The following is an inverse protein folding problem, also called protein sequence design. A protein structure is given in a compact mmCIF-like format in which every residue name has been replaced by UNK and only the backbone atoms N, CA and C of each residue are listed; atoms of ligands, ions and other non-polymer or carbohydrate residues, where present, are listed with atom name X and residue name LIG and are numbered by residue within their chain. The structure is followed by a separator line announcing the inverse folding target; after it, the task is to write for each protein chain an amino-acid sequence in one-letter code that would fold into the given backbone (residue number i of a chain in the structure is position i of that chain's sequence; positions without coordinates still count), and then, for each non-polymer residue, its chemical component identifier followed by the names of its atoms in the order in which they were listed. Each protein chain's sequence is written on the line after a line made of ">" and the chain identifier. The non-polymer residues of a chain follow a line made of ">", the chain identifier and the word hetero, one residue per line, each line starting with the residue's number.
data_IF_004282118545
#
_entry.id   IF_004282118545
#
_cell.length_a   1.000
_cell.length_b   1.000
_cell.length_c   1.000
_cell.angle_alpha   90.00
_cell.angle_beta   90.00
_cell.angle_gamma   90.00
#
_symmetry.space_group_name_H-M   'P 1'
#
loop_
_entity.id
_entity.type
_entity.pdbx_description
1 polymer ?
#
# COMPACT_ATOMS: atom_id res chain seq x y z
N UNK A 1 33.21 -20.20 -9.04
CA UNK A 1 32.13 -20.38 -7.77
C UNK A 1 30.79 -19.21 -8.09
N UNK A 2 29.75 -19.99 -7.75
CA UNK A 2 28.44 -19.76 -7.63
C UNK A 2 28.02 -18.26 -7.38
N UNK A 3 27.38 -17.31 -8.41
CA UNK A 3 25.99 -17.67 -7.65
C UNK A 3 24.98 -17.02 -8.61
N UNK A 4 24.33 -17.99 -9.01
CA UNK A 4 22.81 -18.21 -10.22
C UNK A 4 21.90 -17.36 -8.86
N UNK A 5 21.67 -15.83 -8.87
CA UNK A 5 20.69 -15.36 -8.38
C UNK A 5 19.54 -16.21 -8.95
N UNK A 6 18.67 -17.21 -8.42
CA UNK A 6 17.36 -17.40 -8.87
C UNK A 6 16.29 -16.28 -8.87
N UNK A 7 15.81 -15.46 -9.57
CA UNK A 7 14.82 -14.56 -9.81
C UNK A 7 13.68 -15.19 -9.64
N UNK A 8 13.51 -15.39 -8.19
CA UNK A 8 12.22 -15.61 -7.86
C UNK A 8 11.01 -14.61 -8.71
N UNK A 9 11.12 -15.45 -9.90
CA UNK A 9 9.20 -14.68 -10.20
C UNK A 9 8.11 -14.76 -8.98
N UNK A 10 8.33 -13.79 -7.93
CA UNK A 10 6.87 -13.95 -7.40
C UNK A 10 5.86 -13.08 -8.18
N UNK A 11 5.90 -14.01 -9.20
CA UNK A 11 4.62 -13.23 -9.82
C UNK A 11 3.52 -12.94 -8.87
N UNK A 12 3.51 -11.89 -8.09
CA UNK A 12 2.46 -11.43 -7.65
C UNK A 12 1.54 -11.59 -8.75
N UNK A 13 -0.26 -12.38 -8.79
CA UNK A 13 -1.14 -12.51 -9.11
C UNK A 13 -1.80 -11.34 -8.81
N UNK A 14 -1.14 -10.11 -9.78
CA UNK A 14 -1.99 -8.29 -9.08
C UNK A 14 -3.10 -8.87 -9.62
N UNK A 15 -4.27 -9.55 -8.61
CA UNK A 15 -5.17 -9.34 -8.37
C UNK A 15 -6.22 -7.74 -8.28
N UNK A 16 -7.08 -7.31 -9.04
CA UNK A 16 -7.47 -5.81 -9.16
C UNK A 16 -6.40 -5.08 -9.38
N UNK A 17 -4.96 -5.23 -10.29
CA UNK A 17 -3.94 -3.94 -10.75
C UNK A 17 -3.51 -3.35 -9.60
N UNK A 18 -3.27 -4.09 -8.61
CA UNK A 18 -2.64 -2.98 -7.40
C UNK A 18 -1.57 -4.57 -7.10
N UNK A 19 -0.02 -3.84 -6.81
CA UNK A 19 0.54 -4.76 -6.24
C UNK A 19 1.64 -3.81 -5.44
N UNK A 20 2.16 -4.31 -4.01
CA UNK A 20 3.27 -3.89 -3.27
C UNK A 20 4.61 -4.22 -3.75
N UNK A 21 5.91 -3.08 -3.51
CA UNK A 21 6.54 -2.89 -3.97
C UNK A 21 7.51 -4.08 -3.08
N UNK A 22 8.58 -4.41 -3.23
CA UNK A 22 9.31 -5.68 -2.57
C UNK A 22 9.62 -5.29 -1.27
N UNK A 23 10.62 -3.98 -1.41
CA UNK A 23 11.17 -2.78 -0.28
C UNK A 23 10.76 -2.03 -0.09
N UNK A 24 10.85 -1.37 0.95
CA UNK A 24 10.61 -0.29 2.33
C UNK A 24 10.89 1.05 1.55
N UNK A 25 10.77 2.06 1.71
CA UNK A 25 11.04 3.44 1.62
C UNK A 25 10.55 4.59 2.90
N UNK A 26 11.46 5.51 2.57
CA UNK A 26 10.82 6.83 3.17
C UNK A 26 10.12 7.38 2.91
N UNK A 27 9.81 8.73 3.58
CA UNK A 27 8.74 9.65 3.33
C UNK A 27 9.15 10.45 2.02
N UNK A 28 10.16 10.72 1.72
CA UNK A 28 10.81 11.97 0.41
C UNK A 28 11.18 11.54 -0.64
N UNK A 29 10.53 10.27 -0.97
CA UNK A 29 10.94 9.61 -1.83
C UNK A 29 10.19 9.91 -3.03
N UNK A 30 10.76 9.58 -4.59
CA UNK A 30 9.91 9.36 -5.64
C UNK A 30 9.06 8.77 -6.16
N UNK A 31 8.16 7.65 -5.21
CA UNK A 31 7.20 7.01 -5.59
C UNK A 31 6.67 6.66 -7.09
N UNK A 32 6.36 7.85 -7.69
CA UNK A 32 5.79 7.22 -9.13
C UNK A 32 6.99 6.51 -9.87
N UNK A 33 8.65 7.05 -9.68
CA UNK A 33 9.52 6.40 -10.07
C UNK A 33 9.81 5.32 -9.75
N UNK A 34 9.86 5.05 -8.41
CA UNK A 34 9.59 3.21 -7.58
C UNK A 34 8.86 2.83 -8.46
N UNK A 35 7.42 3.14 -8.33
CA UNK A 35 6.51 1.85 -9.32
C UNK A 35 6.98 1.86 -10.33
N UNK A 36 7.53 2.63 -11.28
CA UNK A 36 7.89 2.55 -12.75
C UNK A 36 8.85 1.75 -12.95
N UNK A 37 10.15 1.60 -11.92
CA UNK A 37 10.79 1.01 -12.05
C UNK A 37 10.51 -0.38 -11.28
N UNK A 38 9.71 -0.64 -10.37
CA UNK A 38 9.28 -1.73 -9.92
C UNK A 38 8.43 -2.85 -10.85
N UNK A 39 7.83 -1.91 -11.72
CA UNK A 39 6.43 -2.70 -12.62
C UNK A 39 6.20 -2.31 -13.65
N UNK A 40 7.01 -1.39 -14.32
CA UNK A 40 6.94 -1.05 -15.39
C UNK A 40 6.33 0.51 -15.56
N UNK A 41 6.83 1.46 -16.82
CA UNK A 41 6.48 2.52 -17.41
C UNK A 41 5.20 3.40 -17.07
N UNK A 42 3.98 2.02 -17.02
CA UNK A 42 2.62 2.61 -16.94
C UNK A 42 2.36 2.85 -15.54
N UNK A 43 2.80 2.31 -14.32
CA UNK A 43 3.00 1.64 -13.20
C UNK A 43 2.75 3.33 -12.77
N UNK A 44 2.40 3.35 -11.65
CA UNK A 44 2.21 4.57 -10.87
C UNK A 44 1.69 4.42 -8.87
N UNK A 45 2.15 5.19 -7.95
CA UNK A 45 1.72 5.74 -6.24
C UNK A 45 0.25 5.63 -6.63
N UNK A 46 -0.55 3.99 -5.86
CA UNK A 46 -2.15 4.05 -5.73
C UNK A 46 -2.67 5.05 -5.16
N UNK A 47 -3.58 5.62 -5.46
CA UNK A 47 -4.53 6.47 -4.45
C UNK A 47 -5.54 5.83 -3.33
N UNK A 48 -6.22 6.70 -2.52
CA UNK A 48 -7.03 6.28 -2.11
C UNK A 48 -8.40 5.40 -2.93
N UNK A 49 -9.02 6.40 -3.56
CA UNK A 49 -10.02 5.43 -5.03
C UNK A 49 -9.58 4.73 -5.51
N UNK A 50 -8.18 4.56 -5.74
CA UNK A 50 -8.02 2.92 -6.31
C UNK A 50 -8.01 1.83 -5.56
N UNK A 51 -7.38 1.96 -4.17
CA UNK A 51 -7.72 1.12 -3.62
C UNK A 51 -9.18 0.49 -3.08
N UNK A 52 -10.20 1.83 -2.90
CA UNK A 52 -11.52 1.60 -2.28
C UNK A 52 -12.46 1.00 -3.60
N UNK A 53 -11.95 1.28 -5.14
CA UNK A 53 -12.70 1.01 -6.07
C UNK A 53 -12.23 -0.83 -6.14
N UNK A 54 -11.21 -1.16 -6.14
CA UNK A 54 -10.90 -2.37 -5.74
C UNK A 54 -10.83 -3.38 -5.15
N UNK A 55 -10.93 -2.65 -3.87
CA UNK A 55 -11.65 -3.54 -2.34
C UNK A 55 -13.38 -3.73 -3.15
N UNK A 56 -14.09 -2.98 -3.45
CA UNK A 56 -15.86 -3.08 -3.89
C UNK A 56 -15.70 -3.91 -5.02
N UNK A 57 -14.50 -4.26 -5.83
CA UNK A 57 -15.11 -4.79 -7.18
C UNK A 57 -14.28 -6.47 -6.60
N UNK A 58 -13.43 -6.65 -5.73
CA UNK A 58 -12.59 -7.91 -5.12
C UNK A 58 -13.63 -8.47 -5.13
N UNK A 59 -14.17 -10.31 -5.10
CA UNK A 59 -15.15 -10.83 -5.45
C UNK A 59 -14.76 -12.05 -3.68
N UNK A 60 -13.48 -11.57 -3.45
CA UNK A 60 -13.15 -12.47 -1.83
C UNK A 60 -12.32 -11.16 -1.39
N UNK A 61 -12.68 -10.56 -0.31
CA UNK A 61 -12.19 -9.64 0.40
C UNK A 61 -10.92 -9.75 1.38
N UNK A 62 -11.25 -11.01 1.90
CA UNK A 62 -9.54 -11.66 2.41
C UNK A 62 -8.51 -11.84 1.47
N UNK A 63 -8.66 -12.46 0.23
CA UNK A 63 -8.24 -12.91 -0.44
C UNK A 63 -7.62 -11.13 -0.84
N UNK A 64 -8.06 -10.16 -1.72
CA UNK A 64 -7.87 -8.73 -2.17
C UNK A 64 -6.59 -8.36 -0.96
N UNK A 65 -7.17 -8.19 0.46
CA UNK A 65 -6.07 -7.93 1.65
C UNK A 65 -4.93 -8.83 1.49
N UNK A 66 -4.76 -9.94 1.47
CA UNK A 66 -3.81 -10.81 1.54
C UNK A 66 -3.00 -10.64 0.19
N UNK A 67 -3.88 -10.21 -0.84
CA UNK A 67 -3.17 -9.74 -2.49
C UNK A 67 -2.01 -8.56 -2.31
N UNK A 68 -2.23 -7.72 -1.68
CA UNK A 68 -1.67 -6.05 -1.06
C UNK A 68 -0.36 -6.84 -0.53
N UNK A 69 -0.24 -7.60 -0.11
CA UNK A 69 0.93 -8.27 1.18
C UNK A 69 0.62 -8.08 2.58
N UNK A 70 -0.89 -7.53 2.75
CA UNK A 70 -1.33 -7.43 4.18
C UNK A 70 -1.52 -8.64 4.54
N UNK A 71 -0.76 -9.33 5.73
CA UNK A 71 -1.42 -10.61 5.96
C UNK A 71 -1.55 -10.68 7.94
N UNK A 72 -0.64 -9.56 8.69
CA UNK A 72 -0.57 -9.08 9.61
C UNK A 72 -1.38 -7.53 10.20
N UNK A 73 -1.61 -7.73 11.48
CA UNK A 73 -2.59 -6.37 12.14
C UNK A 73 -1.26 -5.30 12.20
N UNK A 74 -1.78 -3.84 11.72
CA UNK A 74 -0.81 -2.87 12.04
C UNK A 74 0.21 -2.45 10.92
N UNK A 75 0.32 -3.88 9.89
CA UNK A 75 1.15 -3.46 8.47
C UNK A 75 0.62 -2.42 7.63
N UNK A 76 1.68 -1.25 7.26
CA UNK A 76 1.13 -0.48 6.14
C UNK A 76 1.50 -0.34 5.02
N UNK A 77 1.28 0.37 3.75
CA UNK A 77 1.86 0.52 2.66
C UNK A 77 1.61 2.32 2.00
N UNK A 78 2.44 2.96 1.63
CA UNK A 78 2.90 3.99 1.68
C UNK A 78 1.86 4.21 0.03
N UNK A 79 0.66 5.47 0.11
CA UNK A 79 0.15 5.37 -0.63
C UNK A 79 -0.46 7.02 -0.88
N UNK A 80 -1.21 7.43 -1.83
CA UNK A 80 -1.35 9.01 -1.98
C UNK A 80 -2.83 9.21 -1.96
N UNK A 81 -3.16 10.71 -1.45
CA UNK A 81 -4.74 10.80 -1.10
C UNK A 81 -4.76 11.97 -2.86
N UNK A 82 -5.35 12.29 -3.08
CA UNK A 82 -5.55 12.84 -4.44
C UNK A 82 -4.31 13.68 -5.28
N UNK A 83 -3.72 14.31 -5.21
CA UNK A 83 -2.06 15.00 -6.01
C UNK A 83 -1.55 14.83 -4.62
N UNK A 84 -1.79 14.52 -3.17
CA UNK A 84 -1.16 14.89 -2.01
C UNK A 84 -0.39 13.20 -1.87
N UNK A 85 0.58 13.69 -1.25
CA UNK A 85 1.34 12.45 -0.85
C UNK A 85 1.36 12.76 1.06
N UNK A 86 1.42 14.50 1.59
CA UNK A 86 1.24 14.53 2.87
C UNK A 86 -0.30 14.86 3.31
N UNK A 87 -0.59 14.24 4.45
CA UNK A 87 -1.67 15.73 5.11
C UNK A 87 -1.54 16.73 5.89
N UNK A 88 -0.73 17.08 6.48
CA UNK A 88 0.24 18.34 7.38
C UNK A 88 1.33 17.66 8.16
N UNK A 89 2.43 18.54 7.41
CA UNK A 89 3.80 18.42 8.08
C UNK A 89 4.21 17.10 7.13
N UNK A 90 4.94 16.41 7.99
CA UNK A 90 5.67 14.91 7.79
C UNK A 90 5.00 13.75 7.64
N UNK A 91 3.43 13.88 8.35
CA UNK A 91 2.53 12.91 8.14
C UNK A 91 2.25 12.14 6.76
N UNK A 92 2.77 11.10 6.21
CA UNK A 92 2.29 10.43 5.05
C UNK A 92 1.44 9.74 5.09
N UNK A 93 0.58 10.06 3.93
CA UNK A 93 -0.46 8.76 3.79
C UNK A 93 -0.31 7.53 3.28
N UNK A 94 -1.03 6.26 4.34
CA UNK A 94 -0.92 5.37 4.36
C UNK A 94 -2.19 4.57 4.50
N UNK A 95 -2.13 3.07 3.83
CA UNK A 95 -3.47 2.29 4.36
C UNK A 95 -2.58 1.17 5.04
N UNK A 96 -3.54 1.32 5.93
CA UNK A 96 -3.07 -0.19 7.60
C UNK A 96 -4.36 -1.30 7.33
N UNK A 97 -3.42 -2.31 7.63
CA UNK A 97 -4.68 -3.49 8.11
C UNK A 97 -4.93 -3.52 9.37
N UNK A 98 -6.19 -2.97 10.10
CA UNK A 98 -6.87 -2.68 11.63
C UNK A 98 -7.53 -4.54 11.65
N UNK A 99 -8.10 -4.71 10.82
CA UNK A 99 -9.07 -5.96 11.08
C UNK A 99 -9.76 -5.99 11.78
N UNK A 100 -10.43 -4.88 11.77
CA UNK A 100 -11.75 -4.39 12.27
C UNK A 100 -11.63 -3.95 14.06
N UNK A 101 -10.25 -3.73 14.25
CA UNK A 101 -9.77 -2.98 15.61
C UNK A 101 -8.67 -1.99 15.61
N UNK A 102 -9.37 -0.60 15.46
CA UNK A 102 -8.58 0.88 15.99
C UNK A 102 -7.30 0.49 16.70
N UNK A 103 -6.38 0.87 16.56
CA UNK A 103 -5.25 0.89 17.33
C UNK A 103 -5.62 2.64 18.63
N UNK A 104 -5.58 2.26 19.81
CA UNK A 104 -5.76 2.91 20.92
C UNK A 104 -5.03 3.48 21.13
N UNK A 105 -3.74 3.77 20.38
CA UNK A 105 -2.25 4.68 20.37
C UNK A 105 -2.92 5.94 19.48
N UNK A 106 -3.29 7.46 20.08
CA UNK A 106 -3.96 8.59 19.74
C UNK A 106 -2.73 9.48 18.57
N UNK A 107 -1.57 8.82 18.00
CA UNK A 107 -0.92 9.55 16.85
C UNK A 107 -1.05 8.71 15.22
N UNK A 108 -2.27 7.67 15.66
CA UNK A 108 -2.67 7.04 14.18
C UNK A 108 -4.08 8.11 13.42
N UNK A 109 -3.72 8.98 12.64
CA UNK A 109 -4.72 9.42 11.96
C UNK A 109 -5.79 8.89 10.81
N UNK A 110 -6.72 8.30 11.12
CA UNK A 110 -7.72 7.53 10.56
C UNK A 110 -8.58 8.75 9.89
N UNK A 111 -8.52 8.76 8.49
CA UNK A 111 -8.91 10.05 8.21
C UNK A 111 -10.39 9.16 7.18
N UNK A 112 -10.23 8.63 6.65
CA UNK A 112 -11.43 7.41 6.44
C UNK A 112 -11.07 5.52 6.53
N UNK A 113 -12.33 4.52 6.44
CA UNK A 113 -12.05 3.33 6.60
C UNK A 113 -12.80 2.82 5.51
N UNK A 114 -12.11 1.31 5.39
CA UNK A 114 -12.57 -0.11 4.65
C UNK A 114 -13.53 -0.57 5.32
N UNK A 115 -14.55 -0.88 4.72
CA UNK A 115 -14.90 -2.60 5.65
C UNK A 115 -14.61 -3.01 7.08
N UNK A 116 -15.83 -1.38 7.89
CA UNK A 116 -15.91 -1.24 8.92
C UNK A 116 -14.36 -1.45 10.22
N UNK A 117 -13.51 -0.83 9.20
CA UNK A 117 -12.19 -1.23 10.04
C UNK A 117 -11.01 -2.07 9.62
N UNK A 118 -11.52 -2.67 8.73
CA UNK A 118 -11.06 -3.91 8.49
C UNK A 118 -9.34 -3.48 7.61
N UNK A 119 -9.56 -2.10 6.53
CA UNK A 119 -8.31 -1.29 6.32
C UNK A 119 -8.68 0.25 6.38
N UNK A 120 -7.83 0.71 7.10
CA UNK A 120 -7.89 2.28 7.59
C UNK A 120 -7.12 3.14 6.64
N UNK A 121 -7.47 4.05 6.02
CA UNK A 121 -6.94 5.12 5.02
C UNK A 121 -6.66 6.03 5.93
N UNK A 122 -4.98 6.35 6.27
CA UNK A 122 -4.72 7.52 7.48
C UNK A 122 -3.55 8.08 6.90
N UNK A 123 -2.79 8.38 8.38
CA UNK A 123 -1.41 9.19 7.76
C UNK A 123 -0.78 8.58 9.32
N UNK A 124 0.69 8.80 8.87
CA UNK A 124 1.84 8.21 10.00
C UNK A 124 3.16 9.24 9.49
N UNK A 125 3.60 9.31 10.68
CA UNK A 125 5.26 10.03 10.87
C UNK A 125 6.53 9.34 10.77
N UNK A 126 7.73 9.66 10.08
CA UNK A 126 8.79 8.33 10.58
C UNK A 126 8.71 7.18 9.40
N UNK A 127 7.79 6.97 8.16
CA UNK A 127 7.61 5.84 7.66
C UNK A 127 8.70 5.15 7.10
N UNK A 128 8.40 3.59 7.13
CA UNK A 128 9.44 2.88 5.96
C UNK A 128 8.87 1.56 5.65
N UNK A 129 7.96 2.01 4.54
CA UNK A 129 6.91 0.97 4.51
C UNK A 129 7.19 0.31 3.09
N UNK A 130 6.25 -0.16 2.49
CA UNK A 130 6.63 -0.52 1.16
C UNK A 130 5.07 0.35 0.42
N UNK A 131 5.49 0.70 -1.23
CA UNK A 131 4.78 1.59 -1.94
C UNK A 131 4.02 0.66 -2.30
N UNK A 132 2.36 1.08 -2.61
CA UNK A 132 1.28 0.06 -3.12
C UNK A 132 1.28 1.16 -4.61
N UNK A 133 1.80 0.20 -5.69
CA UNK A 133 1.34 0.71 -7.03
C UNK A 133 0.19 0.10 -7.62
N UNK A 134 -0.34 1.08 -8.80
CA UNK A 134 -1.25 0.41 -9.82
C UNK A 134 -0.30 0.14 -11.09
N UNK A 135 -0.84 -1.04 -10.84
CA UNK A 135 -0.09 -2.00 -12.27
C UNK A 135 -0.74 -2.44 -13.31
N UNK A 136 -0.78 -1.87 -14.34
CA UNK A 136 -1.34 -2.50 -15.88
C UNK A 136 -1.17 -3.81 -16.78
#
# INVERSE_FOLDING_TARGET
>A
MKKSILLALLGSLAFAGLSATPQTYGAYEDFDAICKDAFGQKARLANWRDIKKAYEKAADKEEFVASLGLESYDQSLIVKNESEYFEEGDRHYIVTLHNGTLPTNYTYLVHDTIDAHTLDLGSWRDIDYPALCIVE
#
